data_IF_605282931987
#
_entry.id   IF_605282931987
#
_cell.length_a   1.000
_cell.length_b   1.000
_cell.length_c   1.000
_cell.angle_alpha   90.00
_cell.angle_beta   90.00
_cell.angle_gamma   90.00
#
_symmetry.space_group_name_H-M   'P 1'
#
loop_
_entity.id
_entity.type
_entity.pdbx_description
1 polymer ?
#
# COMPACT_ATOMS: atom_id res chain seq x y z
N UNK A 1 -7.68 -1.30 -9.56
CA UNK A 1 -7.74 0.47 -9.41
C UNK A 1 -6.28 0.47 -10.02
N UNK A 2 -5.91 1.39 -10.55
CA UNK A 2 -4.82 1.86 -11.21
C UNK A 2 -3.49 1.52 -9.83
N UNK A 3 -2.60 1.60 -10.23
CA UNK A 3 -1.21 1.78 -9.09
C UNK A 3 -0.48 2.95 -9.65
N UNK A 4 -0.02 4.14 -9.25
CA UNK A 4 0.99 4.80 -9.82
C UNK A 4 1.98 4.64 -9.85
N UNK A 5 2.64 4.37 -11.42
CA UNK A 5 3.51 3.68 -11.47
C UNK A 5 4.71 4.91 -12.28
N UNK A 6 4.28 6.09 -11.78
CA UNK A 6 4.76 7.45 -12.65
C UNK A 6 6.11 7.83 -11.60
N UNK A 7 6.47 7.18 -10.72
CA UNK A 7 7.66 7.01 -9.73
C UNK A 7 8.32 6.20 -9.13
N UNK A 8 9.47 5.82 -9.00
CA UNK A 8 10.42 4.80 -8.83
C UNK A 8 9.71 3.43 -7.80
N UNK A 9 9.20 3.75 -6.30
CA UNK A 9 8.72 3.35 -5.76
C UNK A 9 7.38 2.41 -5.58
N UNK A 10 6.74 2.96 -6.47
CA UNK A 10 4.83 2.79 -7.65
C UNK A 10 5.28 1.92 -8.13
N UNK A 11 6.05 2.35 -9.22
CA UNK A 11 6.54 1.19 -10.30
C UNK A 11 6.98 -0.20 -9.48
N UNK A 12 8.18 -0.32 -8.30
CA UNK A 12 8.92 -1.13 -7.79
C UNK A 12 7.54 -2.22 -7.19
N UNK A 13 6.27 -1.18 -6.55
CA UNK A 13 5.18 -2.02 -5.61
C UNK A 13 3.95 -2.38 -7.13
N UNK A 14 3.96 -2.15 -8.09
CA UNK A 14 3.73 -2.62 -9.43
C UNK A 14 3.97 -4.04 -9.31
N UNK A 15 5.13 -4.06 -9.58
CA UNK A 15 6.43 -5.31 -9.82
C UNK A 15 5.86 -6.27 -8.85
N UNK A 16 5.98 -5.50 -7.39
CA UNK A 16 5.89 -6.72 -6.09
C UNK A 16 4.77 -7.01 -6.74
N UNK A 17 3.56 -6.49 -6.74
CA UNK A 17 2.26 -7.35 -6.61
C UNK A 17 1.77 -8.24 -7.61
N UNK A 18 2.65 -8.23 -8.84
CA UNK A 18 2.81 -8.96 -9.77
C UNK A 18 3.42 -10.35 -9.71
N UNK A 19 4.70 -9.85 -8.71
CA UNK A 19 5.26 -10.95 -8.53
C UNK A 19 5.21 -11.69 -7.50
N UNK A 20 4.29 -11.47 -6.68
CA UNK A 20 3.67 -12.01 -5.56
C UNK A 20 2.10 -12.23 -5.68
N UNK A 21 1.65 -12.29 -6.76
CA UNK A 21 0.72 -12.71 -7.38
C UNK A 21 -0.48 -12.52 -6.97
N UNK A 22 -0.29 -10.94 -6.43
CA UNK A 22 -1.17 -9.92 -5.90
C UNK A 22 -1.90 -8.90 -6.83
N UNK A 23 -1.57 -9.66 -7.97
CA UNK A 23 -2.26 -8.87 -9.57
C UNK A 23 -1.76 -9.57 -10.51
N UNK A 24 -2.75 -10.04 -11.13
CA UNK A 24 -2.63 -10.52 -12.63
C UNK A 24 -1.84 -9.17 -13.53
N UNK A 25 -2.08 -8.07 -13.49
CA UNK A 25 -1.50 -7.05 -14.76
C UNK A 25 -1.00 -6.08 -13.61
N UNK A 26 0.29 -5.74 -14.59
CA UNK A 26 0.92 -4.84 -13.94
C UNK A 26 0.33 -3.38 -14.17
N UNK A 27 0.59 -2.72 -12.78
CA UNK A 27 -0.01 -1.06 -12.29
C UNK A 27 -1.50 -1.39 -12.01
N UNK A 28 -2.02 -2.61 -12.10
CA UNK A 28 -3.60 -2.55 -11.55
C UNK A 28 -3.43 -3.31 -10.50
N UNK A 29 -4.32 -3.27 -9.35
CA UNK A 29 -5.06 -3.90 -8.50
C UNK A 29 -6.31 -4.02 -8.14
N UNK A 30 -6.76 -5.32 -8.20
CA UNK A 30 -8.41 -5.03 -7.94
C UNK A 30 -8.49 -5.27 -5.98
N UNK A 31 -9.61 -3.95 -5.77
CA UNK A 31 -9.89 -4.13 -3.98
C UNK A 31 -11.06 -4.25 -4.06
N UNK A 32 -11.05 -4.30 -2.51
CA UNK A 32 -13.25 -4.92 -2.60
C UNK A 32 -12.65 -4.54 -0.88
N UNK A 33 -14.18 -3.91 -1.45
CA UNK A 33 -14.76 -2.73 0.04
C UNK A 33 -13.86 -1.66 -0.46
N UNK A 34 -13.57 -1.04 -0.87
CA UNK A 34 -12.95 0.19 -1.15
C UNK A 34 -14.17 1.18 -0.35
N UNK A 35 -13.20 1.93 0.50
CA UNK A 35 -13.61 2.96 1.58
C UNK A 35 -13.32 4.18 0.67
N UNK A 36 -14.39 5.38 0.58
CA UNK A 36 -13.91 6.56 -0.09
C UNK A 36 -13.68 7.67 0.87
N UNK A 37 -12.71 7.75 1.39
CA UNK A 37 -12.45 9.11 2.95
C UNK A 37 -11.58 9.84 1.85
N UNK A 38 -10.74 9.62 0.82
CA UNK A 38 -9.64 10.98 0.33
C UNK A 38 -9.96 10.94 -1.16
N UNK A 39 -10.45 12.30 -1.50
CA UNK A 39 -10.75 12.30 -3.09
C UNK A 39 -9.04 13.16 -4.28
N UNK A 40 -7.91 13.37 -2.76
CA UNK A 40 -6.91 13.48 -3.95
C UNK A 40 -5.70 14.41 -2.58
N UNK A 41 -4.82 14.28 -2.79
CA UNK A 41 -3.30 14.41 -1.69
C UNK A 41 -3.00 15.81 -2.04
N UNK A 42 -2.73 16.27 -0.75
CA UNK A 42 -1.92 17.65 -1.10
C UNK A 42 -0.42 17.86 -1.76
N UNK A 43 -0.01 18.57 -2.26
CA UNK A 43 1.37 18.74 -1.98
C UNK A 43 2.37 18.26 -1.32
N UNK A 44 3.41 17.55 -1.51
CA UNK A 44 4.43 16.70 -0.61
C UNK A 44 3.96 15.38 -0.72
N UNK A 45 2.56 15.29 -0.26
CA UNK A 45 2.10 13.40 -0.26
C UNK A 45 2.08 12.59 -2.26
N UNK A 46 2.88 11.77 -1.79
CA UNK A 46 2.77 10.82 -3.22
C UNK A 46 1.22 9.68 -2.98
N UNK A 47 0.46 9.81 -4.10
CA UNK A 47 -0.38 8.55 -4.18
C UNK A 47 0.20 7.39 -4.78
N UNK A 48 -0.17 6.48 -3.86
CA UNK A 48 0.26 5.03 -4.81
C UNK A 48 -0.92 4.21 -5.77
N UNK A 49 -2.15 4.14 -4.65
CA UNK A 49 -3.60 3.79 -5.39
C UNK A 49 -4.27 4.72 -5.41
N UNK A 50 -4.70 4.67 -6.86
CA UNK A 50 -5.81 6.36 -6.76
C UNK A 50 -6.58 5.82 -8.52
N UNK A 51 -7.79 6.46 -8.03
CA UNK A 51 -8.53 6.24 -9.70
C UNK A 51 -10.12 7.10 -9.84
N UNK A 52 -10.81 6.01 -9.81
CA UNK A 52 -12.43 6.96 -9.50
C UNK A 52 -13.35 5.87 -8.79
N UNK A 53 -13.66 6.58 -8.21
CA UNK A 53 -15.25 5.41 -7.26
C UNK A 53 -15.96 5.55 -8.32
N UNK A 54 -16.57 4.19 -8.93
CA UNK A 54 -17.49 3.90 -9.65
C UNK A 54 -18.85 3.99 -8.98
N UNK A 55 -19.07 4.00 -8.03
CA UNK A 55 -20.49 4.49 -7.16
C UNK A 55 -20.45 5.99 -7.82
N UNK A 56 -19.88 7.15 -7.77
CA UNK A 56 -20.26 8.29 -7.59
C UNK A 56 -19.07 9.35 -8.92
N UNK A 57 -18.56 8.75 -9.54
CA UNK A 57 -17.59 9.05 -10.56
C UNK A 57 -15.94 10.53 -9.73
N UNK A 58 -16.43 10.11 -8.45
CA UNK A 58 -15.52 11.04 -8.25
C UNK A 58 -14.07 10.35 -8.23
N UNK A 59 -12.64 11.37 -8.07
CA UNK A 59 -11.54 10.86 -7.83
C UNK A 59 -11.50 10.26 -6.61
N UNK A 60 -10.79 9.02 -6.15
CA UNK A 60 -10.47 8.33 -5.38
C UNK A 60 -9.07 8.43 -5.08
N UNK A 61 -8.42 8.22 -3.06
CA UNK A 61 -7.41 7.95 -3.30
C UNK A 61 -7.38 6.82 -2.24
N UNK A 62 -6.50 5.28 -2.39
CA UNK A 62 -7.25 4.48 -1.57
C UNK A 62 -5.84 4.46 -1.05
N UNK A 63 -4.69 4.65 -1.26
CA UNK A 63 -3.03 4.50 -0.43
C UNK A 63 -2.32 5.54 -1.16
N UNK A 64 -2.00 6.68 -0.12
CA UNK A 64 -0.80 7.66 0.21
C UNK A 64 -0.26 7.45 0.73
N UNK A 65 1.53 8.35 0.86
CA UNK A 65 2.31 8.39 1.91
C UNK A 65 3.34 9.93 1.69
N UNK A 66 3.12 10.27 2.72
CA UNK A 66 4.33 11.33 2.91
C UNK A 66 5.54 11.63 3.98
N UNK A 67 6.60 12.00 3.85
CA UNK A 67 7.28 12.11 4.96
C UNK A 67 7.44 13.53 5.74
N UNK A 68 7.93 13.48 6.98
CA UNK A 68 7.58 14.07 8.31
C UNK A 68 9.05 14.55 9.11
N UNK A 69 8.81 15.59 9.37
CA UNK A 69 8.20 16.77 9.25
C UNK A 69 7.49 17.15 7.82
N UNK A 70 6.58 17.94 7.34
CA UNK A 70 6.27 17.99 5.91
C UNK A 70 6.88 19.38 5.36
N UNK A 71 7.31 20.00 6.43
CA UNK A 71 7.60 21.68 6.22
C UNK A 71 9.21 22.14 6.02
N UNK A 72 10.04 21.18 6.38
CA UNK A 72 11.68 20.96 6.15
C UNK A 72 11.82 20.41 4.83
N UNK A 73 12.92 20.47 4.40
CA UNK A 73 13.72 20.17 3.49
C UNK A 73 13.34 18.66 3.76
N UNK A 74 13.47 17.91 2.75
CA UNK A 74 13.45 16.30 2.25
C UNK A 74 15.17 15.67 3.24
N UNK A 75 16.22 16.43 3.12
CA UNK A 75 17.18 15.80 4.06
C UNK A 75 17.25 16.13 5.63
N UNK A 76 16.18 16.99 6.16
CA UNK A 76 15.63 16.95 7.44
C UNK A 76 14.47 15.74 7.71
N UNK A 77 13.62 15.27 7.09
CA UNK A 77 12.78 14.80 7.12
C UNK A 77 13.32 13.27 7.54
N UNK A 78 12.96 12.60 9.15
CA UNK A 78 13.16 12.03 9.93
C UNK A 78 12.04 10.56 10.22
N UNK A 79 10.57 10.95 9.59
CA UNK A 79 9.54 10.24 9.85
C UNK A 79 9.06 9.97 8.00
N UNK A 80 7.89 8.71 8.57
CA UNK A 80 7.36 8.56 7.52
C UNK A 80 5.85 8.33 7.91
N UNK A 81 4.41 8.71 7.03
CA UNK A 81 2.84 8.57 7.23
C UNK A 81 2.99 8.05 5.85
N UNK A 82 2.03 6.84 6.46
CA UNK A 82 0.96 6.09 5.21
C UNK A 82 -0.18 6.01 5.76
N UNK A 83 -1.19 6.28 4.84
CA UNK A 83 -2.70 6.31 4.71
C UNK A 83 -2.77 4.72 3.48
N UNK A 84 -3.76 4.34 4.23
CA UNK A 84 -4.70 3.26 3.12
C UNK A 84 -6.08 3.45 4.14
N UNK A 85 -7.23 3.19 3.13
CA UNK A 85 -8.53 3.36 3.03
C UNK A 85 -8.92 1.51 2.32
N UNK A 86 -7.18 0.96 2.24
CA UNK A 86 -7.57 -0.96 1.51
C UNK A 86 -8.42 -1.54 3.17
N UNK A 87 -9.24 -2.11 2.78
CA UNK A 87 -9.78 -2.73 3.67
C UNK A 87 -9.03 -3.99 3.52
N UNK A 88 -8.49 -4.59 5.11
CA UNK A 88 -7.55 -5.66 4.71
C UNK A 88 -8.01 -6.75 5.98
N UNK A 89 -9.12 -7.34 5.43
CA UNK A 89 -9.50 -8.31 6.64
C UNK A 89 -9.81 -9.57 5.73
N UNK A 90 -9.71 -11.11 6.01
CA UNK A 90 -9.68 -11.99 5.65
C UNK A 90 -11.12 -12.28 5.49
N UNK A 91 -12.43 -12.11 6.27
CA UNK A 91 -13.96 -11.75 5.71
C UNK A 91 -14.37 -11.26 4.46
N UNK A 92 -13.87 -10.19 4.12
CA UNK A 92 -13.57 -9.59 2.89
C UNK A 92 -13.24 -10.30 1.60
N UNK A 93 -12.54 -10.95 1.89
CA UNK A 93 -11.78 -11.45 0.58
C UNK A 93 -12.57 -12.67 0.12
N UNK A 94 -13.52 -13.33 1.04
CA UNK A 94 -13.82 -14.67 1.29
C UNK A 94 -15.44 -14.71 0.98
N UNK A 95 -16.04 -13.72 0.49
CA UNK A 95 -17.52 -13.82 0.73
C UNK A 95 -17.95 -14.33 2.04
N UNK A 96 -17.20 -14.59 2.69
CA UNK A 96 -18.10 -14.85 4.06
C UNK A 96 -18.79 -13.82 4.53
N UNK A 97 -19.77 -14.43 5.39
CA UNK A 97 -20.85 -13.80 6.08
C UNK A 97 -20.17 -13.17 7.31
N UNK A 98 -20.28 -11.79 7.51
CA UNK A 98 -19.97 -10.74 8.21
C UNK A 98 -20.29 -11.35 10.00
N UNK A 99 -20.39 -12.47 10.47
CA UNK A 99 -20.61 -13.06 11.43
C UNK A 99 -19.49 -12.80 12.50
N UNK A 100 -19.49 -11.85 12.60
CA UNK A 100 -18.49 -11.11 13.81
C UNK A 100 -18.56 -11.44 15.18
N UNK A 101 -19.78 -11.96 15.15
CA UNK A 101 -20.24 -12.35 16.86
C UNK A 101 -20.17 -13.34 17.46
N UNK A 102 -19.83 -14.50 16.26
CA UNK A 102 -19.45 -15.92 17.11
C UNK A 102 -18.16 -16.55 17.14
N UNK A 103 -16.92 -15.95 16.63
CA UNK A 103 -15.95 -16.56 16.28
C UNK A 103 -15.06 -16.35 17.35
N UNK A 104 -14.31 -16.75 17.70
CA UNK A 104 -12.97 -16.92 19.03
C UNK A 104 -11.93 -16.05 18.32
N UNK A 105 -11.62 -15.33 19.18
CA UNK A 105 -10.41 -13.79 19.14
C UNK A 105 -9.33 -14.53 18.76
N UNK A 106 -8.24 -14.17 18.20
CA UNK A 106 -8.94 -13.86 16.39
C UNK A 106 -9.44 -14.61 15.78
N UNK A 107 -10.74 -13.71 15.24
CA UNK A 107 -11.36 -14.03 14.22
C UNK A 107 -10.35 -13.61 12.97
N UNK A 108 -10.51 -14.60 11.94
CA UNK A 108 -10.06 -14.27 10.33
C UNK A 108 -8.53 -14.85 10.27
N UNK A 109 -8.02 -15.13 11.51
CA UNK A 109 -6.68 -16.19 11.25
C UNK A 109 -7.12 -17.75 10.05
N UNK A 110 -7.18 -17.32 8.81
CA UNK A 110 -7.24 -18.45 8.01
C UNK A 110 -5.61 -18.72 7.40
N UNK A 111 -5.59 -19.77 7.39
CA UNK A 111 -4.20 -20.86 6.52
C UNK A 111 -4.00 -20.73 5.09
N UNK A 112 -4.95 -19.17 4.42
CA UNK A 112 -5.03 -19.34 3.21
C UNK A 112 -3.49 -18.28 2.98
N UNK A 113 -3.68 -18.13 1.35
CA UNK A 113 -2.45 -17.03 0.97
C UNK A 113 -2.69 -15.74 1.08
N UNK A 114 -2.17 -15.03 1.32
CA UNK A 114 -2.84 -13.01 1.52
C UNK A 114 -2.96 -12.96 0.42
N UNK A 115 -4.34 -12.25 0.93
CA UNK A 115 -4.96 -11.33 -0.42
C UNK A 115 -4.74 -10.37 -1.16
N UNK A 116 -4.73 -9.54 -1.90
CA UNK A 116 -4.09 -8.56 -2.77
C UNK A 116 -3.95 -7.63 -1.92
N UNK A 117 -5.29 -7.07 -1.34
CA UNK A 117 -4.87 -6.29 -0.16
C UNK A 117 -3.86 -6.73 0.82
N UNK A 118 -3.95 -8.05 1.45
CA UNK A 118 -3.20 -8.06 2.25
C UNK A 118 -1.32 -7.99 2.23
N UNK A 119 -1.70 -8.36 0.80
CA UNK A 119 -0.05 -8.25 0.17
C UNK A 119 0.01 -6.90 -0.10
N UNK A 120 -0.50 -5.81 -0.55
CA UNK A 120 -0.21 -4.46 -0.47
C UNK A 120 -0.09 -4.01 0.70
N UNK A 121 -0.50 -4.76 1.70
CA UNK A 121 -0.56 -4.17 3.41
C UNK A 121 1.39 -4.22 3.56
N UNK A 122 1.37 -5.37 2.92
CA UNK A 122 2.89 -6.12 3.41
C UNK A 122 3.98 -5.22 2.46
N UNK A 123 4.05 -4.83 1.62
CA UNK A 123 4.85 -4.22 0.64
C UNK A 123 4.88 -2.49 1.62
N UNK A 124 3.51 -2.11 1.89
CA UNK A 124 3.50 -0.68 3.04
C UNK A 124 4.80 -0.63 4.19
N UNK A 125 4.44 -2.03 5.03
CA UNK A 125 5.22 -2.57 5.80
C UNK A 125 6.82 -2.16 5.91
N UNK A 126 6.78 -3.28 4.75
CA UNK A 126 8.68 -2.83 4.22
C UNK A 126 8.80 -1.66 4.07
N UNK A 127 8.25 -0.68 3.13
CA UNK A 127 8.21 0.91 3.03
C UNK A 127 8.52 1.20 4.06
N UNK A 128 7.81 1.10 5.33
CA UNK A 128 7.96 1.75 6.41
C UNK A 128 9.10 1.44 7.68
N UNK A 129 9.48 0.13 7.50
CA UNK A 129 10.02 -0.14 8.06
C UNK A 129 11.71 0.15 7.41
N UNK A 130 11.91 0.70 6.24
CA UNK A 130 13.10 0.87 5.57
C UNK A 130 13.60 2.37 6.01
N UNK A 131 14.84 2.62 5.64
CA UNK A 131 15.17 4.39 6.07
C UNK A 131 14.37 5.23 5.03
N UNK A 132 13.91 6.37 5.71
CA UNK A 132 13.21 7.39 4.96
C UNK A 132 14.11 7.82 4.09
N UNK A 133 13.50 8.39 2.72
CA UNK A 133 14.11 8.61 1.32
C UNK A 133 12.66 8.69 0.42
N UNK A 134 13.38 10.04 -0.36
CA UNK A 134 12.06 10.39 -1.11
C UNK A 134 11.56 9.70 -2.18
N UNK A 135 10.24 9.88 -2.55
CA UNK A 135 9.80 8.44 -3.18
C UNK A 135 9.81 8.48 -4.95
N UNK A 136 10.91 9.80 -5.09
CA UNK A 136 11.15 10.09 -6.60
C UNK A 136 12.67 9.24 -6.56
N UNK A 137 13.49 8.36 -5.37
CA UNK A 137 14.01 7.85 -5.92
C UNK A 137 13.42 5.95 -5.26
N UNK A 138 14.37 5.42 -6.35
CA UNK A 138 14.66 3.71 -6.25
C UNK A 138 14.50 3.45 -5.14
N UNK A 139 14.17 2.22 -4.87
CA UNK A 139 14.71 1.39 -3.70
C UNK A 139 15.99 1.02 -3.74
N UNK A 140 16.64 1.49 -2.56
CA UNK A 140 18.11 0.65 -2.56
C UNK A 140 17.83 -0.65 -1.72
N UNK A 141 18.79 -1.64 -2.39
CA UNK A 141 19.16 -3.02 -1.32
C UNK A 141 20.09 -2.33 -0.64
N UNK A 142 19.79 -2.77 0.79
CA UNK A 142 20.55 -2.91 1.87
C UNK A 142 21.76 -3.08 1.26
N UNK A 143 22.95 -2.26 1.76
CA UNK A 143 24.31 -2.77 1.11
C UNK A 143 24.45 -3.64 2.69
N UNK A 144 24.46 -5.29 2.06
CA UNK A 144 25.21 -5.92 2.93
C UNK A 144 26.46 -6.18 2.74
N UNK A 145 27.42 -4.94 3.11
CA UNK A 145 28.98 -4.97 3.24
C UNK A 145 29.24 -6.47 3.52
N UNK A 146 29.93 -7.22 2.33
CA UNK A 146 30.98 -8.32 2.83
C UNK A 146 31.65 -8.03 3.54
N UNK A 147 31.72 -8.26 4.74
CA UNK A 147 32.48 -8.43 5.67
C UNK A 147 33.54 -9.70 5.24
N UNK A 148 34.03 -9.65 4.42
CA UNK A 148 35.29 -10.63 3.37
C UNK A 148 35.99 -11.34 5.06
N UNK A 149 35.76 -12.46 5.10
CA UNK A 149 36.90 -12.66 5.90
C UNK A 149 38.52 -13.01 5.67
#
# INVERSE_FOLDING_TARGET
MPIVTSFPKGKAFAEWMVNVGGSATFGEMVIHGAEHSVDSTNAGAQSWIAGTDSQNGKPMVQYFSFNTPAEVAPAQQCGRVVMSDLHVSASAAAGMPSDSGKQPFPNGCVTTDLTPQEKALEFMLFDLSSCVMPDDKPPSTPDVGYVGE
#
